data_IF_517359493742
#
_entry.id   IF_517359493742
#
_cell.length_a   1.000
_cell.length_b   1.000
_cell.length_c   1.000
_cell.angle_alpha   90.00
_cell.angle_beta   90.00
_cell.angle_gamma   90.00
#
_symmetry.space_group_name_H-M   'P 1'
#
loop_
_entity.id
_entity.type
_entity.pdbx_description
1 polymer ?
#
# COMPACT_ATOMS: atom_id res chain seq x y z
N UNK A 1 -40.48 -28.39 -12.61
CA UNK A 1 -40.82 -27.04 -12.16
C UNK A 1 -41.93 -26.50 -11.17
N UNK A 2 -42.41 -27.22 -10.80
CA UNK A 2 -43.50 -26.96 -9.53
C UNK A 2 -42.92 -27.08 -7.83
N UNK A 3 -41.83 -27.78 -7.88
CA UNK A 3 -41.08 -27.97 -6.39
C UNK A 3 -40.73 -26.73 -6.15
N UNK A 4 -39.89 -25.89 -7.00
CA UNK A 4 -38.80 -24.48 -6.43
C UNK A 4 -40.36 -23.93 -6.44
N UNK A 5 -41.31 -23.65 -7.06
CA UNK A 5 -42.25 -22.59 -6.57
C UNK A 5 -42.72 -22.62 -5.28
N UNK A 6 -42.82 -23.88 -5.12
CA UNK A 6 -43.85 -24.45 -3.88
C UNK A 6 -42.49 -23.90 -2.42
N UNK A 7 -41.14 -24.23 -2.71
CA UNK A 7 -39.97 -24.01 -1.88
C UNK A 7 -40.19 -22.22 -1.72
N UNK A 8 -40.05 -21.59 -2.86
CA UNK A 8 -40.40 -20.08 -2.34
C UNK A 8 -41.04 -19.53 -2.12
N UNK A 9 -42.46 -20.01 -1.89
CA UNK A 9 -43.62 -19.27 -1.47
C UNK A 9 -43.43 -19.91 -0.04
N UNK A 10 -42.51 -20.53 0.63
CA UNK A 10 -42.65 -21.08 2.16
C UNK A 10 -41.13 -20.39 2.57
N UNK A 11 -40.84 -19.63 1.95
CA UNK A 11 -39.51 -18.59 2.98
C UNK A 11 -40.19 -17.83 3.40
N UNK A 12 -39.83 -17.25 4.80
CA UNK A 12 -40.11 -16.09 5.38
C UNK A 12 -39.49 -14.99 4.93
N UNK A 13 -39.77 -13.58 5.41
CA UNK A 13 -38.87 -12.24 5.90
C UNK A 13 -37.64 -12.77 6.27
N UNK A 14 -38.03 -12.81 7.32
CA UNK A 14 -36.28 -13.12 8.55
C UNK A 14 -35.12 -14.15 7.62
N UNK A 15 -35.68 -15.28 6.88
CA UNK A 15 -34.85 -16.32 6.11
C UNK A 15 -34.20 -15.82 4.90
N UNK A 16 -34.80 -14.72 4.26
CA UNK A 16 -34.59 -13.52 3.25
C UNK A 16 -33.33 -12.58 4.26
N UNK A 17 -33.64 -12.13 5.23
CA UNK A 17 -32.65 -11.39 5.75
C UNK A 17 -31.34 -11.78 6.30
N UNK A 18 -31.35 -13.22 6.83
CA UNK A 18 -30.33 -14.16 7.18
C UNK A 18 -29.19 -14.77 6.01
N UNK A 19 -30.20 -14.30 4.80
CA UNK A 19 -29.38 -15.43 3.67
C UNK A 19 -28.83 -13.86 2.70
N UNK A 20 -29.45 -12.89 2.85
CA UNK A 20 -28.94 -11.62 2.73
C UNK A 20 -27.68 -11.29 3.28
N UNK A 21 -27.67 -11.26 5.00
CA UNK A 21 -26.64 -11.27 6.16
C UNK A 21 -25.17 -11.64 5.51
N UNK A 22 -26.12 -13.44 5.48
CA UNK A 22 -24.32 -14.29 5.10
C UNK A 22 -24.32 -14.05 3.68
N UNK A 23 -24.60 -13.28 2.63
CA UNK A 23 -24.34 -13.44 1.57
C UNK A 23 -23.17 -11.81 1.41
N UNK A 24 -23.49 -11.55 2.40
CA UNK A 24 -23.10 -9.90 2.51
C UNK A 24 -21.58 -10.33 3.37
N UNK A 25 -21.66 -10.91 4.10
CA UNK A 25 -20.51 -11.31 4.96
C UNK A 25 -19.60 -12.36 4.35
N UNK A 26 -20.25 -13.45 3.44
CA UNK A 26 -19.26 -14.26 3.03
C UNK A 26 -18.84 -13.65 1.37
N UNK A 27 -19.48 -13.01 0.75
CA UNK A 27 -19.16 -12.94 -0.80
C UNK A 27 -17.45 -11.77 -0.43
N UNK A 28 -17.26 -11.08 0.20
CA UNK A 28 -15.89 -10.25 0.81
C UNK A 28 -14.59 -11.34 0.57
N UNK A 29 -14.82 -12.20 1.76
CA UNK A 29 -13.93 -13.20 2.27
C UNK A 29 -13.65 -14.05 1.21
N UNK A 30 -15.04 -14.66 0.38
CA UNK A 30 -14.54 -15.58 -0.88
C UNK A 30 -13.65 -14.88 -1.82
N UNK A 31 -14.09 -13.84 -2.24
CA UNK A 31 -13.48 -12.35 -3.25
C UNK A 31 -11.65 -12.80 -2.58
N UNK A 32 -11.74 -12.24 -1.71
CA UNK A 32 -10.24 -12.26 -0.52
C UNK A 32 -9.41 -13.83 -1.00
N UNK A 33 -10.29 -14.90 -0.51
CA UNK A 33 -9.82 -16.39 -0.81
C UNK A 33 -9.54 -16.43 -2.19
N UNK A 34 -10.23 -16.27 -2.93
CA UNK A 34 -9.91 -16.37 -4.25
C UNK A 34 -9.11 -15.61 -5.25
N UNK A 35 -8.78 -14.18 -5.10
CA UNK A 35 -8.04 -13.52 -5.46
C UNK A 35 -6.76 -13.37 -4.79
N UNK A 36 -6.82 -13.31 -3.41
CA UNK A 36 -5.46 -13.56 -2.47
C UNK A 36 -4.75 -11.98 -3.04
N UNK A 37 -3.39 -12.20 -2.63
CA UNK A 37 -2.38 -11.18 -3.08
C UNK A 37 -2.21 -11.53 -4.45
N UNK A 38 -2.48 -12.63 -4.88
CA UNK A 38 -1.56 -12.53 -6.03
C UNK A 38 -2.61 -12.20 -7.46
N UNK A 39 -2.89 -11.22 -7.29
CA UNK A 39 -3.53 -10.72 -8.04
C UNK A 39 -3.19 -10.35 -9.55
N UNK A 40 -1.62 -10.18 -9.96
CA UNK A 40 -1.06 -10.00 -10.89
C UNK A 40 -0.52 -11.40 -11.61
N UNK A 41 -0.87 -12.50 -11.00
CA UNK A 41 -0.33 -13.75 -11.66
C UNK A 41 -1.57 -14.17 -11.99
N UNK A 42 -3.18 -14.37 -11.32
CA UNK A 42 -3.99 -14.64 -11.76
C UNK A 42 -4.85 -13.63 -12.69
N UNK A 43 -4.45 -12.61 -13.04
CA UNK A 43 -5.58 -11.58 -14.24
C UNK A 43 -4.94 -11.25 -14.98
N UNK A 44 -3.33 -11.84 -15.21
CA UNK A 44 -2.35 -11.58 -16.71
C UNK A 44 -2.18 -10.28 -16.78
N UNK A 45 -2.57 -9.14 -16.21
CA UNK A 45 -2.79 -7.95 -16.72
C UNK A 45 -2.00 -7.20 -17.27
N UNK A 46 -1.88 -6.70 -18.25
CA UNK A 46 -0.35 -5.87 -19.24
C UNK A 46 -0.12 -4.97 -18.86
N UNK A 47 1.06 -4.98 -18.48
CA UNK A 47 1.34 -3.75 -17.52
C UNK A 47 0.69 -3.36 -15.68
N UNK A 48 0.57 -4.62 -15.20
CA UNK A 48 0.60 -4.49 -13.89
C UNK A 48 1.51 -3.98 -13.54
N UNK A 49 2.95 -4.13 -13.67
CA UNK A 49 4.16 -3.39 -12.74
C UNK A 49 5.07 -2.50 -13.46
N UNK A 50 4.83 -1.40 -13.07
CA UNK A 50 5.55 -0.81 -13.82
C UNK A 50 7.45 -1.09 -14.42
N UNK A 51 7.60 -0.52 -15.80
CA UNK A 51 8.58 -0.85 -16.29
C UNK A 51 9.97 -0.75 -15.72
N UNK A 52 10.95 -1.77 -15.12
CA UNK A 52 11.76 -1.72 -14.22
C UNK A 52 12.80 -1.20 -15.02
N UNK A 53 13.18 -0.83 -16.33
CA UNK A 53 13.15 0.99 -16.35
C UNK A 53 12.97 1.80 -15.86
N UNK A 54 11.99 2.35 -15.74
CA UNK A 54 11.07 3.27 -15.34
C UNK A 54 11.35 3.68 -13.70
N UNK A 55 11.51 2.40 -12.96
CA UNK A 55 11.95 2.69 -11.64
C UNK A 55 12.98 3.01 -11.63
N UNK A 56 13.44 3.38 -9.94
CA UNK A 56 14.86 4.15 -10.37
C UNK A 56 15.95 2.91 -9.64
N UNK A 57 16.49 2.41 -10.58
CA UNK A 57 17.48 1.57 -10.36
C UNK A 57 18.57 1.65 -9.39
N UNK A 58 18.54 0.68 -8.68
CA UNK A 58 19.92 0.90 -7.47
C UNK A 58 20.87 0.61 -8.53
N UNK A 59 21.62 1.29 -8.16
CA UNK A 59 23.41 1.64 -8.99
C UNK A 59 23.71 0.22 -8.10
N UNK A 60 24.56 -0.73 -9.49
CA UNK A 60 25.11 -2.08 -9.32
C UNK A 60 26.33 -2.06 -8.90
N UNK A 61 27.28 -0.99 -9.66
CA UNK A 61 28.93 -0.92 -9.75
C UNK A 61 29.14 -0.19 -8.75
N UNK A 62 29.81 -0.56 -7.98
CA UNK A 62 30.88 0.18 -7.07
C UNK A 62 31.62 1.79 -7.50
N UNK A 63 31.35 2.22 -8.36
CA UNK A 63 32.40 3.21 -8.57
C UNK A 63 30.55 4.19 -8.78
N UNK A 64 29.65 3.89 -9.11
CA UNK A 64 28.42 4.49 -8.80
C UNK A 64 27.94 4.41 -7.90
N UNK A 65 27.86 3.53 -7.13
CA UNK A 65 27.69 3.94 -5.43
C UNK A 65 28.01 5.10 -4.88
N UNK A 66 29.63 4.88 -5.19
CA UNK A 66 30.26 5.82 -4.31
C UNK A 66 29.79 7.41 -4.62
N UNK A 67 29.82 7.43 -6.17
CA UNK A 67 29.29 9.21 -6.70
C UNK A 67 27.61 9.71 -5.69
N UNK A 68 26.75 7.96 -5.90
CA UNK A 68 25.95 8.51 -5.26
C UNK A 68 25.74 8.58 -3.65
N UNK A 69 26.41 7.85 -3.18
CA UNK A 69 27.03 8.29 -1.65
C UNK A 69 27.57 9.68 -1.41
N UNK A 70 28.63 10.01 -2.19
CA UNK A 70 29.19 11.25 -2.33
C UNK A 70 27.50 12.74 -2.33
N UNK A 71 26.89 12.34 -3.37
CA UNK A 71 25.44 12.98 -3.32
C UNK A 71 24.41 12.65 -2.55
N UNK A 72 24.05 12.29 -1.88
CA UNK A 72 23.54 11.89 -0.43
C UNK A 72 24.16 12.38 0.58
N UNK A 73 25.28 12.53 0.93
CA UNK A 73 25.91 13.52 1.93
C UNK A 73 26.21 14.74 1.62
N UNK A 74 26.31 14.94 0.34
CA UNK A 74 26.18 16.20 0.28
C UNK A 74 24.86 17.03 0.34
N UNK A 75 23.96 16.30 -0.08
CA UNK A 75 22.57 16.35 0.41
C UNK A 75 21.91 16.38 1.53
N UNK A 76 22.17 15.60 2.25
CA UNK A 76 22.06 15.93 4.01
C UNK A 76 23.04 16.98 4.49
N UNK A 77 24.59 17.53 4.37
CA UNK A 77 25.18 18.65 4.79
C UNK A 77 24.16 19.99 4.47
N UNK A 78 23.45 19.71 3.13
CA UNK A 78 22.59 21.21 2.69
C UNK A 78 21.44 21.36 3.50
N UNK A 79 20.51 19.84 3.89
CA UNK A 79 19.50 20.39 4.62
C UNK A 79 19.76 20.68 5.90
N UNK A 80 21.32 20.00 6.83
CA UNK A 80 21.31 20.48 8.02
C UNK A 80 21.72 21.99 8.43
N UNK A 81 22.22 22.65 7.37
CA UNK A 81 22.79 24.13 7.00
C UNK A 81 21.67 24.60 6.82
N UNK A 82 20.39 24.06 6.10
CA UNK A 82 19.04 25.49 5.71
C UNK A 82 18.49 24.93 7.63
N UNK A 83 18.57 23.68 8.49
CA UNK A 83 17.80 23.72 9.02
C UNK A 83 18.74 24.34 10.24
N UNK A 84 19.50 24.83 10.61
CA UNK A 84 20.91 25.25 11.67
C UNK A 84 20.44 26.67 10.89
N UNK A 85 20.39 27.31 9.66
CA UNK A 85 19.72 28.57 9.64
C UNK A 85 18.41 28.58 9.65
N UNK A 86 17.34 27.89 9.88
CA UNK A 86 16.11 28.38 10.16
C UNK A 86 15.97 28.30 11.82
N UNK A 87 16.55 27.43 12.26
CA UNK A 87 16.66 27.24 13.86
C UNK A 87 17.34 28.75 14.58
N UNK A 88 18.43 29.24 14.03
CA UNK A 88 18.96 30.70 14.04
C UNK A 88 17.66 31.61 13.83
N UNK A 89 16.98 31.50 12.62
CA UNK A 89 16.21 32.40 12.28
C UNK A 89 14.81 32.67 13.59
N UNK A 90 14.63 30.93 14.15
CA UNK A 90 13.55 31.07 14.99
C UNK A 90 13.27 31.57 16.44
N UNK A 91 14.83 32.08 16.44
CA UNK A 91 15.36 31.94 18.28
C UNK A 91 15.10 30.74 19.15
N UNK A 92 15.52 29.98 18.12
CA UNK A 92 15.14 28.27 19.26
C UNK A 92 16.92 28.40 19.20
N UNK A 93 17.43 27.98 20.91
CA UNK A 93 18.12 28.15 21.26
C UNK A 93 18.52 26.89 21.56
N UNK A 94 19.22 25.54 20.94
CA UNK A 94 19.11 24.53 21.80
C UNK A 94 19.34 24.08 22.94
N UNK A 95 18.37 24.48 23.70
CA UNK A 95 18.63 23.71 25.58
C UNK A 95 19.57 22.46 25.54
N UNK A 96 20.58 22.87 25.98
CA UNK A 96 22.06 22.34 26.18
C UNK A 96 21.61 20.94 26.90
N UNK A 97 20.39 20.16 27.26
CA UNK A 97 20.12 19.60 28.56
C UNK A 97 18.98 18.31 27.69
N UNK A 98 20.31 17.41 27.11
CA UNK A 98 19.95 16.00 27.35
C UNK A 98 21.39 15.28 27.24
N UNK A 99 21.11 14.47 28.67
CA UNK A 99 22.15 13.19 29.05
C UNK A 99 22.29 12.73 28.55
#
# INVERSE_FOLDING_TARGET
>A
MSFFRRAIHRITRTQLETSKFGFYLLTPICIMYYVGLDTDTKFNLPGFWPDPTTLNQVPKEPHEIQAELARIKHARLEKRKKLEQRAKELGIEEDEDVL
#
